data_IF_527125676624
#
_entry.id   IF_527125676624
#
_cell.length_a   1.000
_cell.length_b   1.000
_cell.length_c   1.000
_cell.angle_alpha   90.00
_cell.angle_beta   90.00
_cell.angle_gamma   90.00
#
_symmetry.space_group_name_H-M   'P 1'
#
loop_
_entity.id
_entity.type
_entity.pdbx_description
1 polymer ?
#
# COMPACT_ATOMS: atom_id res chain seq x y z
N UNK A 1 -12.69 -6.87 -31.61
CA UNK A 1 -11.54 -7.13 -32.84
C UNK A 1 -10.94 -6.48 -32.48
N UNK A 2 -10.78 -5.17 -31.09
CA UNK A 2 -10.10 -4.10 -30.15
C UNK A 2 -9.00 -4.91 -29.56
N UNK A 3 -8.73 -6.32 -28.95
CA UNK A 3 -7.94 -6.84 -28.53
C UNK A 3 -6.53 -7.29 -28.83
N UNK A 4 -6.46 -7.51 -30.29
CA UNK A 4 -5.04 -8.11 -30.46
C UNK A 4 -3.85 -6.73 -30.77
N UNK A 5 -4.19 -4.82 -30.71
CA UNK A 5 -3.85 -4.34 -31.16
C UNK A 5 -2.97 -3.49 -29.54
N UNK A 6 -3.45 -4.10 -28.15
CA UNK A 6 -3.16 -3.33 -27.41
C UNK A 6 -1.71 -4.56 -26.83
N UNK A 7 -1.74 -5.59 -27.02
CA UNK A 7 -0.77 -6.75 -26.49
C UNK A 7 0.86 -6.07 -27.37
N UNK A 8 0.79 -5.33 -28.26
CA UNK A 8 2.50 -5.43 -28.44
C UNK A 8 2.98 -4.08 -28.25
N UNK A 9 2.32 -3.30 -27.26
CA UNK A 9 3.12 -2.09 -26.76
C UNK A 9 3.77 -2.16 -25.27
N UNK A 10 3.72 -3.73 -24.66
CA UNK A 10 4.13 -3.59 -23.87
C UNK A 10 5.42 -4.42 -23.19
N UNK A 11 6.47 -4.29 -24.95
CA UNK A 11 7.96 -4.86 -24.38
C UNK A 11 8.42 -3.93 -24.34
N UNK A 12 8.73 -3.26 -23.17
CA UNK A 12 9.79 -2.95 -22.48
C UNK A 12 9.73 -2.66 -21.02
N UNK A 13 10.44 -3.47 -20.53
CA UNK A 13 11.51 -4.12 -19.53
C UNK A 13 10.81 -3.29 -18.13
N UNK A 14 9.62 -2.98 -18.03
CA UNK A 14 9.09 -2.40 -16.38
C UNK A 14 7.70 -2.70 -16.76
N UNK A 15 7.18 -3.70 -16.38
CA UNK A 15 6.23 -4.27 -15.97
C UNK A 15 5.18 -3.65 -14.36
N UNK A 16 5.29 -2.58 -14.68
CA UNK A 16 4.03 -2.11 -14.13
C UNK A 16 2.97 -2.90 -14.16
N UNK A 17 2.64 -3.89 -13.67
CA UNK A 17 1.00 -4.59 -13.60
C UNK A 17 0.47 -3.96 -12.69
N UNK A 18 -0.61 -2.93 -13.20
CA UNK A 18 -1.85 -2.09 -12.48
C UNK A 18 -2.61 -2.93 -12.56
N UNK A 19 -3.19 -3.48 -11.35
CA UNK A 19 -4.52 -4.56 -10.92
C UNK A 19 -5.47 -3.59 -10.10
N UNK A 20 -6.12 -2.54 -11.23
CA UNK A 20 -7.32 -2.28 -10.84
C UNK A 20 -8.59 -3.27 -10.17
N UNK A 21 -8.86 -3.18 -9.35
CA UNK A 21 -9.73 -3.88 -8.53
C UNK A 21 -11.23 -3.34 -9.09
N UNK A 22 -12.20 -3.66 -10.05
CA UNK A 22 -13.27 -3.16 -10.05
C UNK A 22 -13.93 -3.82 -8.79
N UNK A 23 -14.53 -3.00 -7.75
CA UNK A 23 -15.90 -3.48 -7.35
C UNK A 23 -17.03 -4.10 -7.44
N UNK A 24 -17.28 -5.51 -7.57
CA UNK A 24 -18.44 -5.66 -7.80
C UNK A 24 -19.73 -5.10 -6.57
N UNK A 25 -20.78 -4.28 -6.72
CA UNK A 25 -21.42 -4.15 -5.98
C UNK A 25 -21.86 -3.38 -5.09
N UNK A 26 -20.75 -1.82 -5.05
CA UNK A 26 -21.43 -0.35 -4.58
C UNK A 26 -20.13 0.37 -4.62
N UNK A 27 -20.99 1.32 -5.47
CA UNK A 27 -19.76 2.22 -6.22
C UNK A 27 -19.00 3.50 -5.15
N UNK A 28 -17.90 2.49 -4.58
CA UNK A 28 -17.33 3.54 -3.29
C UNK A 28 -16.19 2.96 -2.77
N UNK A 29 -15.41 2.04 -3.32
CA UNK A 29 -13.82 1.89 -3.15
C UNK A 29 -13.26 1.43 -4.48
N UNK A 30 -12.05 2.17 -4.94
CA UNK A 30 -11.24 1.46 -5.88
C UNK A 30 -9.94 1.85 -4.88
N UNK A 31 -9.52 0.63 -4.45
CA UNK A 31 -8.46 0.44 -4.26
C UNK A 31 -7.30 0.57 -5.03
N UNK A 32 -6.47 0.58 -5.48
CA UNK A 32 -5.72 0.52 -6.93
C UNK A 32 -3.89 -0.46 -6.10
N UNK A 33 -4.21 -1.68 -7.16
CA UNK A 33 -2.86 -2.10 -6.68
C UNK A 33 -2.07 -2.10 -7.49
N UNK A 34 -0.71 -1.80 -7.63
CA UNK A 34 0.55 -1.80 -8.26
C UNK A 34 1.66 -3.13 -7.71
N UNK A 35 1.93 -3.26 -8.81
CA UNK A 35 3.46 -4.78 -9.15
C UNK A 35 4.51 -3.91 -9.31
N UNK A 36 5.69 -3.74 -8.49
CA UNK A 36 6.78 -3.69 -9.21
C UNK A 36 7.78 -4.27 -8.34
N UNK A 37 8.24 -4.92 -8.94
CA UNK A 37 9.48 -6.25 -9.40
C UNK A 37 8.42 -7.02 -7.80
N UNK A 38 9.05 -7.30 -6.89
CA UNK A 38 9.14 -7.68 -5.84
C UNK A 38 8.09 -6.36 -4.46
N UNK A 39 7.76 -5.83 -4.94
CA UNK A 39 7.02 -4.56 -4.34
C UNK A 39 5.66 -4.54 -4.93
N UNK A 40 4.73 -4.70 -3.97
CA UNK A 40 3.53 -4.40 -3.89
C UNK A 40 2.45 -3.15 -3.19
N UNK A 41 2.55 -1.70 -4.30
CA UNK A 41 2.19 -1.10 -3.74
C UNK A 41 0.37 -0.80 -3.58
N UNK A 42 -0.38 -0.73 -2.55
CA UNK A 42 -1.94 -0.33 -2.32
C UNK A 42 -1.93 0.81 -2.12
N UNK A 43 -2.58 1.55 -2.99
CA UNK A 43 -3.36 2.64 -2.71
C UNK A 43 -4.65 2.54 -2.08
N UNK A 44 -4.42 3.28 -0.90
CA UNK A 44 -5.94 3.15 0.10
C UNK A 44 -7.34 4.33 -1.00
N UNK A 45 -8.45 4.03 0.02
CA UNK A 45 -9.51 4.80 -0.47
C UNK A 45 -9.66 5.75 0.52
N UNK A 46 -10.47 6.86 0.31
CA UNK A 46 -10.55 7.58 1.36
C UNK A 46 -10.91 7.43 3.16
N UNK A 47 -11.59 6.16 2.55
CA UNK A 47 -12.78 5.66 3.83
C UNK A 47 -11.82 4.29 4.30
N UNK A 48 -11.03 4.21 5.48
CA UNK A 48 -10.34 2.37 5.35
C UNK A 48 -11.51 1.96 6.83
N UNK A 49 -12.38 1.27 6.43
CA UNK A 49 -13.13 0.94 7.22
C UNK A 49 -13.35 -0.93 7.29
N UNK A 50 -13.83 -1.85 7.84
CA UNK A 50 -13.85 -3.17 7.84
C UNK A 50 -14.07 -3.45 6.71
N UNK A 51 -15.14 -3.89 6.13
CA UNK A 51 -15.03 -4.06 4.30
C UNK A 51 -14.19 -4.00 3.86
N UNK A 52 -14.20 -2.75 3.66
CA UNK A 52 -13.03 -1.97 2.78
C UNK A 52 -11.33 -2.87 3.08
N UNK A 53 -10.92 -3.10 4.34
CA UNK A 53 -9.49 -3.53 4.93
C UNK A 53 -9.77 -5.14 4.58
N UNK A 54 -10.71 -5.89 4.34
CA UNK A 54 -11.14 -7.12 4.24
C UNK A 54 -11.13 -7.35 2.96
N UNK A 55 -11.53 -6.49 1.80
CA UNK A 55 -11.54 -6.70 0.29
C UNK A 55 -10.04 -6.20 0.18
N UNK A 56 -8.97 -5.19 0.79
CA UNK A 56 -7.94 -5.59 0.88
C UNK A 56 -7.16 -6.76 0.78
N UNK A 57 -7.49 -6.84 1.97
CA UNK A 57 -7.00 -8.41 2.53
C UNK A 57 -7.01 -9.33 1.25
N UNK A 58 -8.00 -9.75 0.78
CA UNK A 58 -8.80 -10.80 -0.06
C UNK A 58 -8.03 -10.46 -1.04
N UNK A 59 -7.57 -9.20 -1.77
CA UNK A 59 -6.94 -9.09 -2.94
C UNK A 59 -5.14 -9.37 -2.84
N UNK A 60 -4.95 -8.85 -1.84
CA UNK A 60 -3.76 -8.86 -1.53
C UNK A 60 -3.11 -10.40 -0.96
N UNK A 61 -3.56 -11.31 -0.71
CA UNK A 61 -3.31 -12.43 -0.61
C UNK A 61 -3.62 -13.00 -1.83
N UNK A 62 -3.92 -13.40 -2.96
CA UNK A 62 -4.60 -13.60 -4.25
C UNK A 62 -3.29 -12.80 -5.13
N UNK A 63 -2.66 -11.96 -4.61
CA UNK A 63 -1.38 -11.62 -5.50
C UNK A 63 -0.43 -11.97 -4.52
N UNK A 64 -0.25 -12.36 -3.42
CA UNK A 64 0.95 -12.79 -3.28
C UNK A 64 0.85 -14.12 -3.25
N UNK A 65 -0.40 -14.94 -3.17
CA UNK A 65 -0.08 -16.14 -3.75
C UNK A 65 0.16 -16.55 -5.52
N UNK A 66 0.12 -15.63 -6.16
CA UNK A 66 0.29 -15.90 -7.33
C UNK A 66 1.65 -15.50 -8.05
N UNK A 67 2.78 -14.08 -7.15
CA UNK A 67 4.34 -14.00 -7.66
C UNK A 67 4.47 -13.39 -5.94
N UNK A 68 6.05 -13.33 -6.30
CA UNK A 68 6.86 -13.23 -5.46
C UNK A 68 6.64 -12.07 -4.75
N UNK A 69 5.64 -11.58 -3.41
CA UNK A 69 6.09 -10.30 -2.86
C UNK A 69 6.82 -10.39 -1.80
N UNK A 70 8.19 -9.35 -1.75
CA UNK A 70 9.28 -9.24 -0.61
C UNK A 70 8.98 -7.85 -0.06
N UNK A 71 8.03 -6.80 -0.56
CA UNK A 71 7.76 -5.84 0.55
C UNK A 71 6.06 -5.47 0.17
N UNK A 72 5.32 -4.88 0.97
CA UNK A 72 4.13 -3.82 0.49
C UNK A 72 4.27 -2.65 1.25
N UNK A 73 4.00 -1.74 0.61
CA UNK A 73 3.62 -0.41 0.53
C UNK A 73 2.29 0.63 -0.01
N UNK A 74 1.67 0.64 1.55
CA UNK A 74 0.24 1.42 1.81
C UNK A 74 0.57 2.81 1.54
N UNK A 75 0.04 3.28 0.80
CA UNK A 75 -0.19 4.70 0.25
C UNK A 75 -1.42 5.28 0.80
N UNK A 76 -1.26 6.18 1.55
CA UNK A 76 -2.37 6.99 2.72
C UNK A 76 -2.65 8.09 1.63
N UNK A 77 -2.59 8.59 0.89
CA UNK A 77 -2.26 9.80 0.23
C UNK A 77 -3.73 10.31 -0.02
N UNK A 78 -4.75 9.71 -0.36
CA UNK A 78 -6.18 9.47 -0.17
C UNK A 78 -6.68 9.30 0.78
N UNK A 79 -6.38 8.72 1.89
CA UNK A 79 -7.01 8.45 3.06
C UNK A 79 -7.38 9.68 4.23
N UNK A 80 -8.71 9.61 4.08
CA UNK A 80 -8.62 10.86 5.24
C UNK A 80 -9.70 10.30 6.75
N UNK A 81 -9.84 8.41 6.56
CA UNK A 81 -10.30 7.92 7.71
C UNK A 81 -10.13 6.34 7.57
N UNK A 82 -9.37 6.33 8.87
CA UNK A 82 -9.24 5.09 9.23
C UNK A 82 -9.74 4.31 10.52
N UNK A 83 -10.18 3.03 10.33
CA UNK A 83 -10.70 2.69 12.36
C UNK A 83 -9.20 1.28 12.24
N UNK A 84 -9.99 0.52 13.54
CA UNK A 84 -8.94 -0.52 14.15
C UNK A 84 -8.68 -1.53 12.92
N UNK A 85 -9.48 -1.44 12.27
CA UNK A 85 -9.70 -2.49 10.94
C UNK A 85 -8.41 -2.25 10.18
N UNK A 86 -7.99 -1.20 9.73
CA UNK A 86 -6.93 -0.55 8.93
C UNK A 86 -5.55 -1.49 9.94
N UNK A 87 -5.37 -1.23 11.40
CA UNK A 87 -4.30 -1.56 12.07
C UNK A 87 -4.01 -3.39 11.78
N UNK A 88 -5.26 -3.51 12.06
CA UNK A 88 -5.52 -5.34 11.65
C UNK A 88 -4.88 -5.91 10.25
N UNK A 89 -5.47 -4.80 9.09
CA UNK A 89 -5.07 -5.25 7.83
C UNK A 89 -3.50 -5.19 8.01
N UNK A 90 -2.85 -3.94 8.33
CA UNK A 90 -1.32 -3.62 8.04
C UNK A 90 -0.60 -4.78 9.08
N UNK A 91 -0.91 -5.60 10.12
CA UNK A 91 -0.43 -6.68 10.75
C UNK A 91 -0.38 -7.78 10.23
N UNK A 92 -1.87 -8.25 9.62
CA UNK A 92 -1.99 -9.18 8.78
C UNK A 92 -0.93 -9.12 7.45
N UNK A 93 -0.71 -8.12 7.23
CA UNK A 93 -0.13 -8.44 5.88
C UNK A 93 1.47 -8.32 6.27
N UNK A 94 1.92 -7.92 7.25
CA UNK A 94 3.00 -8.14 7.59
C UNK A 94 3.37 -9.45 8.07
N UNK A 95 2.83 -9.87 8.80
CA UNK A 95 2.69 -11.50 9.14
C UNK A 95 2.53 -12.90 8.22
N UNK A 96 1.90 -11.91 6.42
CA UNK A 96 1.67 -13.00 5.61
C UNK A 96 3.21 -12.77 4.43
N UNK A 97 3.77 -12.03 4.76
CA UNK A 97 5.18 -11.41 4.27
C UNK A 97 6.58 -12.39 5.28
N UNK A 98 5.92 -12.63 6.28
CA UNK A 98 6.82 -13.50 7.16
C UNK A 98 7.78 -12.80 8.25
N UNK A 99 6.69 -11.66 8.92
CA UNK A 99 7.68 -11.03 10.09
C UNK A 99 8.72 -10.56 9.58
N UNK A 100 9.15 -10.29 8.54
CA UNK A 100 10.44 -9.41 7.97
C UNK A 100 10.34 -7.87 8.69
N UNK A 101 11.58 -7.50 9.18
CA UNK A 101 11.17 -6.02 9.54
C UNK A 101 11.28 -5.29 8.27
N UNK A 102 10.51 -3.84 8.78
CA UNK A 102 10.28 -3.32 7.46
C UNK A 102 9.72 -3.57 5.81
N UNK A 103 9.13 -5.31 6.24
CA UNK A 103 8.55 -5.58 4.80
C UNK A 103 6.96 -4.77 4.46
N UNK A 104 6.41 -3.88 5.11
CA UNK A 104 5.17 -3.53 5.22
C UNK A 104 5.56 -1.79 5.17
N UNK A 105 5.57 -1.21 4.75
CA UNK A 105 5.95 0.40 4.75
C UNK A 105 4.32 1.17 4.67
N UNK A 106 4.03 2.10 5.26
CA UNK A 106 2.92 3.28 5.28
C UNK A 106 3.73 4.74 4.83
N UNK A 107 3.21 5.00 3.49
CA UNK A 107 3.76 6.49 3.41
C UNK A 107 2.36 7.88 3.11
N UNK A 108 2.83 8.32 3.19
CA UNK A 108 1.79 9.89 3.23
C UNK A 108 0.50 9.75 4.05
N UNK A 109 0.64 8.82 5.07
CA UNK A 109 -0.66 8.94 5.93
C UNK A 109 -0.89 10.57 6.61
N UNK A 110 -1.92 11.04 6.67
CA UNK A 110 -1.97 12.32 7.39
C UNK A 110 -1.98 12.53 9.15
N UNK A 111 -1.32 13.34 9.44
CA UNK A 111 -1.66 13.79 11.48
C UNK A 111 -2.24 12.22 12.08
N UNK A 112 -3.12 12.59 11.59
CA UNK A 112 -4.38 11.87 12.49
C UNK A 112 -4.31 10.21 12.19
N UNK A 113 -3.79 9.62 11.18
CA UNK A 113 -3.61 8.46 10.95
C UNK A 113 -2.36 8.17 11.42
N UNK A 114 -1.28 9.14 11.11
CA UNK A 114 -0.16 8.84 12.17
C UNK A 114 -0.41 8.71 13.67
N UNK A 115 -1.09 9.54 14.39
CA UNK A 115 -1.12 9.53 15.60
C UNK A 115 -1.82 8.33 16.08
N UNK A 116 -2.92 7.43 15.61
CA UNK A 116 -3.35 6.32 15.70
C UNK A 116 -2.43 4.99 15.33
N UNK A 117 -1.47 4.82 14.22
CA UNK A 117 -0.40 4.04 14.04
C UNK A 117 0.17 4.04 15.16
N UNK A 118 1.22 5.30 15.79
CA UNK A 118 1.92 5.60 16.97
C UNK A 118 1.16 5.18 18.45
N UNK A 119 0.06 4.89 18.57
CA UNK A 119 -0.39 4.58 19.84
C UNK A 119 -1.33 3.28 19.87
N UNK A 120 -1.39 2.76 18.37
CA UNK A 120 -1.15 1.27 18.29
C UNK A 120 0.19 0.31 18.51
N UNK A 121 1.21 1.00 18.87
CA UNK A 121 2.79 0.34 18.80
C UNK A 121 2.94 -0.58 17.69
N UNK A 122 2.35 -0.03 16.16
CA UNK A 122 2.69 -0.87 15.01
C UNK A 122 3.73 -0.34 14.56
N UNK A 123 4.31 0.79 14.82
CA UNK A 123 5.65 1.23 14.08
C UNK A 123 6.66 0.31 14.87
N UNK A 124 6.93 -0.52 15.85
CA UNK A 124 7.60 -1.42 16.05
C UNK A 124 7.72 -2.74 14.98
N UNK A 125 6.80 -2.77 13.99
CA UNK A 125 6.76 -3.93 13.22
C UNK A 125 7.16 -3.46 11.74
N UNK A 126 5.86 -2.43 11.32
CA UNK A 126 6.17 -1.55 10.28
C UNK A 126 7.10 -0.06 10.06
N UNK A 127 7.56 -0.19 8.61
CA UNK A 127 8.08 1.31 8.58
C UNK A 127 6.77 2.39 8.22
N UNK A 128 7.09 3.42 9.14
CA UNK A 128 5.71 4.40 8.67
C UNK A 128 6.57 5.62 8.51
N UNK A 129 6.30 6.06 7.40
CA UNK A 129 7.39 7.15 6.55
C UNK A 129 6.83 8.62 7.04
N UNK A 130 7.30 9.34 7.34
CA UNK A 130 7.46 10.31 8.05
C UNK A 130 7.47 11.59 7.18
N UNK A 131 6.56 11.16 5.65
CA UNK A 131 7.17 12.32 4.39
C UNK A 131 5.71 13.36 4.86
N UNK A 132 6.22 14.57 5.55
CA UNK A 132 5.93 15.46 5.54
C UNK A 132 6.86 16.30 4.35
N UNK A 133 5.68 17.00 3.50
CA UNK A 133 7.14 17.63 2.58
C UNK A 133 8.39 17.07 2.08
N UNK A 134 8.25 16.30 0.92
CA UNK A 134 9.28 16.27 -0.37
C UNK A 134 8.63 17.14 -1.18
N UNK A 135 9.18 18.80 -1.08
CA UNK A 135 9.56 19.51 -1.42
C UNK A 135 10.98 19.52 -2.04
N UNK A 136 10.80 19.60 -3.58
CA UNK A 136 11.70 19.20 -4.52
C UNK A 136 13.26 19.54 -4.35
N UNK A 137 13.31 20.13 -3.10
CA UNK A 137 15.00 21.41 -2.39
C UNK A 137 15.15 19.81 -1.53
N UNK A 138 15.09 18.67 -0.53
CA UNK A 138 16.00 18.37 0.04
C UNK A 138 16.18 16.64 -0.28
N UNK A 139 16.49 16.12 -1.70
CA UNK A 139 16.86 14.98 -1.84
C UNK A 139 18.30 14.53 -0.87
N UNK A 140 19.29 15.61 -0.30
CA UNK A 140 20.20 15.41 0.78
C UNK A 140 20.10 15.31 1.53
N UNK A 141 18.81 15.60 2.69
CA UNK A 141 18.20 15.51 3.99
C UNK A 141 17.92 14.20 4.71
N UNK A 142 17.44 13.13 3.60
CA UNK A 142 16.74 12.08 3.64
C UNK A 142 17.75 10.86 4.75
N UNK A 143 18.84 11.01 4.68
CA UNK A 143 19.53 10.38 5.63
C UNK A 143 20.62 11.01 6.79
N UNK A 144 19.93 12.08 7.15
CA UNK A 144 21.11 12.61 7.95
C UNK A 144 20.29 12.78 9.44
N UNK A 145 19.11 12.36 9.90
CA UNK A 145 18.40 12.45 11.37
C UNK A 145 17.32 11.39 11.82
N UNK A 146 18.05 10.38 12.31
CA UNK A 146 17.53 9.56 13.46
C UNK A 146 18.43 9.97 14.20
N UNK A 147 17.23 10.96 15.08
CA UNK A 147 17.46 11.04 16.37
C UNK A 147 16.26 10.31 17.24
#
# INVERSE_FOLDING_TARGET
>A
MCFSTFFFFCTNLFEKSCIKIEKWGNDKVESVFETSGTVLIVHLPVDLDHPVSDDIRRESDRIIGRQYIKNMVFDFSETAFMDSSGIGLLMGRYRALGMRRKCVQVIHANSHIRKILRLSGIGRYIDISEAEKISAEQEGAYYGKHK
#
